data_IF_752153327770
#
_entry.id   IF_752153327770
#
_cell.length_a   1.000
_cell.length_b   1.000
_cell.length_c   1.000
_cell.angle_alpha   90.00
_cell.angle_beta   90.00
_cell.angle_gamma   90.00
#
_symmetry.space_group_name_H-M   'P 1'
#
loop_
_entity.id
_entity.type
_entity.pdbx_description
1 polymer ?
#
# COMPACT_ATOMS: atom_id res chain seq x y z
N UNK A 1 13.49 -16.39 15.50
CA UNK A 1 14.56 -15.15 14.83
C UNK A 1 13.33 -14.12 14.53
N UNK A 2 13.72 -12.73 15.25
CA UNK A 2 12.79 -11.70 15.31
C UNK A 2 12.86 -11.13 14.00
N UNK A 3 11.88 -10.74 13.03
CA UNK A 3 11.82 -10.09 11.57
C UNK A 3 11.10 -8.28 11.69
N UNK A 4 11.70 -7.96 11.46
CA UNK A 4 11.53 -6.89 10.45
C UNK A 4 10.12 -7.00 9.46
N UNK A 5 9.26 -6.08 9.81
CA UNK A 5 8.08 -5.97 9.21
C UNK A 5 7.53 -4.36 9.78
N UNK A 6 7.18 -3.88 8.34
CA UNK A 6 6.21 -2.70 8.99
C UNK A 6 5.77 -1.96 7.17
N UNK A 7 4.08 -2.44 6.88
CA UNK A 7 3.65 -1.81 5.86
C UNK A 7 2.83 -0.83 6.29
N UNK A 8 2.60 0.48 5.63
CA UNK A 8 1.51 1.32 5.45
C UNK A 8 0.72 1.01 4.37
N UNK A 9 -0.87 1.73 4.72
CA UNK A 9 -1.91 1.62 3.96
C UNK A 9 -2.69 2.11 3.67
N UNK A 10 -3.39 2.81 3.16
CA UNK A 10 -4.64 3.99 3.01
C UNK A 10 -5.70 3.03 3.02
N UNK A 11 -6.74 3.84 4.04
CA UNK A 11 -8.22 3.31 3.99
C UNK A 11 -8.92 4.61 3.04
N UNK A 12 -9.71 4.46 1.78
CA UNK A 12 -9.82 5.69 1.00
C UNK A 12 -11.25 4.73 0.55
N UNK A 13 -12.20 6.04 0.27
CA UNK A 13 -13.52 5.75 0.08
C UNK A 13 -13.35 5.76 -1.04
N UNK A 14 -12.70 6.15 -1.65
CA UNK A 14 -12.83 6.25 -3.70
C UNK A 14 -11.95 4.79 -3.79
N UNK A 15 -11.45 4.18 -3.36
CA UNK A 15 -10.93 2.57 -2.97
C UNK A 15 -12.16 1.97 -2.84
N UNK A 16 -13.35 1.81 -2.27
CA UNK A 16 -14.43 1.05 -2.08
C UNK A 16 -13.91 1.09 -0.38
N UNK A 17 -13.27 0.80 0.37
CA UNK A 17 -12.90 0.80 1.39
C UNK A 17 -13.88 1.73 2.27
N UNK A 18 -14.06 1.34 3.86
CA UNK A 18 -14.77 2.11 4.90
C UNK A 18 -13.98 1.87 6.05
N UNK A 19 -14.02 2.99 7.13
CA UNK A 19 -12.97 2.59 7.97
C UNK A 19 -13.56 1.89 9.35
N UNK A 20 -15.25 2.05 9.27
CA UNK A 20 -15.58 1.16 10.34
C UNK A 20 -15.46 -0.52 10.11
N UNK A 21 -15.54 -0.50 8.31
CA UNK A 21 -14.76 -2.26 8.62
C UNK A 21 -13.61 -2.21 8.59
N UNK A 22 -13.10 -1.72 8.18
CA UNK A 22 -10.89 -1.72 8.89
C UNK A 22 -11.26 -2.04 10.19
N UNK A 23 -12.29 -0.84 10.85
CA UNK A 23 -11.93 -1.56 12.31
C UNK A 23 -12.58 -2.75 12.83
N UNK A 24 -13.30 -2.75 11.89
CA UNK A 24 -14.48 -4.25 12.13
C UNK A 24 -13.36 -5.27 12.10
N UNK A 25 -13.32 -5.28 11.03
CA UNK A 25 -12.10 -6.58 10.62
C UNK A 25 -10.71 -6.89 11.65
N UNK A 26 -9.97 -5.56 11.76
CA UNK A 26 -9.05 -5.68 13.32
C UNK A 26 -9.29 -6.52 14.28
N UNK A 27 -10.62 -6.06 14.61
CA UNK A 27 -11.04 -5.79 15.79
C UNK A 27 -11.86 -7.40 16.14
N UNK A 28 -12.27 -8.19 14.74
CA UNK A 28 -12.63 -9.16 14.84
C UNK A 28 -14.43 -9.28 15.45
N UNK A 29 -14.88 -7.86 15.17
CA UNK A 29 -16.10 -7.67 15.73
C UNK A 29 -16.96 -6.52 14.68
N UNK A 30 -18.50 -6.93 14.81
CA UNK A 30 -19.77 -6.41 14.46
C UNK A 30 -19.87 -4.59 14.53
N UNK A 31 -19.50 -4.27 13.47
CA UNK A 31 -19.95 -2.75 13.65
C UNK A 31 -20.54 -2.40 12.59
N UNK A 32 -21.64 -1.22 12.84
CA UNK A 32 -22.60 -0.58 11.86
C UNK A 32 -21.72 0.69 11.25
N UNK A 33 -21.98 0.77 10.01
CA UNK A 33 -21.35 2.03 9.17
C UNK A 33 -22.94 3.05 9.11
N UNK A 34 -22.57 3.85 9.34
CA UNK A 34 -23.60 5.11 9.47
C UNK A 34 -23.74 5.96 8.10
N UNK A 35 -22.69 5.90 7.56
CA UNK A 35 -22.61 6.39 6.28
C UNK A 35 -23.00 5.59 5.14
N UNK A 36 -22.89 4.23 4.81
CA UNK A 36 -23.42 3.21 3.85
C UNK A 36 -24.44 2.46 4.56
N UNK A 37 -25.03 2.68 5.38
CA UNK A 37 -25.86 1.69 6.49
C UNK A 37 -25.71 0.01 6.43
N UNK A 38 -24.34 -0.06 6.23
CA UNK A 38 -23.87 -1.44 5.94
C UNK A 38 -23.72 -1.87 7.56
N UNK A 39 -24.25 -3.07 8.04
CA UNK A 39 -23.44 -3.99 8.85
C UNK A 39 -22.24 -4.73 8.61
N UNK A 40 -21.12 -4.61 9.21
CA UNK A 40 -19.79 -5.01 8.85
C UNK A 40 -19.87 -6.48 9.70
N UNK A 41 -20.02 -7.65 9.46
CA UNK A 41 -19.42 -8.49 10.84
C UNK A 41 -18.04 -9.66 10.53
N UNK A 42 -17.44 -9.41 11.16
CA UNK A 42 -16.62 -10.44 11.59
C UNK A 42 -16.21 -10.93 12.23
N UNK A 43 -16.92 -11.38 12.97
CA UNK A 43 -17.44 -11.98 14.65
C UNK A 43 -16.37 -13.43 13.91
N UNK A 44 -16.89 -14.11 13.05
CA UNK A 44 -16.06 -15.55 12.60
C UNK A 44 -14.90 -15.66 12.04
N UNK A 45 -13.78 -14.49 12.16
CA UNK A 45 -12.88 -14.67 12.19
C UNK A 45 -12.28 -14.61 13.62
N UNK A 46 -11.07 -15.77 13.51
CA UNK A 46 -10.36 -16.17 14.17
C UNK A 46 -8.58 -15.42 14.79
N UNK A 47 -8.17 -15.83 15.80
CA UNK A 47 -6.52 -14.92 15.72
C UNK A 47 -6.48 -14.06 16.51
N UNK A 48 -7.91 -13.22 17.10
CA UNK A 48 -7.40 -12.01 17.76
C UNK A 48 -6.88 -12.28 19.14
N UNK A 49 -5.68 -11.67 19.71
CA UNK A 49 -5.14 -11.81 20.86
C UNK A 49 -5.16 -10.88 21.97
N UNK A 50 -5.49 -9.50 21.16
CA UNK A 50 -5.35 -8.44 22.11
C UNK A 50 -5.77 -7.20 21.34
N UNK A 51 -6.70 -6.21 21.68
CA UNK A 51 -7.44 -5.00 20.88
C UNK A 51 -7.37 -3.65 22.23
N UNK A 52 -7.44 -2.52 21.48
CA UNK A 52 -7.88 -1.22 22.58
C UNK A 52 -7.63 -0.04 21.06
N UNK A 53 -8.36 0.75 21.81
CA UNK A 53 -8.33 2.06 21.04
C UNK A 53 -8.05 2.63 21.70
N UNK A 54 -6.96 3.84 21.42
CA UNK A 54 -6.17 4.66 22.07
C UNK A 54 -6.42 6.57 21.18
N UNK A 55 -6.47 7.24 22.25
CA UNK A 55 -6.92 8.48 22.07
C UNK A 55 -6.10 9.40 23.10
N UNK A 56 -6.27 10.94 22.14
CA UNK A 56 -5.40 11.86 23.29
C UNK A 56 -6.55 12.29 24.68
N UNK A 57 -5.77 12.84 25.63
CA UNK A 57 -6.46 12.89 26.66
C UNK A 57 -7.73 13.91 26.21
N UNK A 58 -7.37 14.53 25.57
CA UNK A 58 -8.60 15.61 25.17
C UNK A 58 -9.47 15.39 23.99
N UNK A 59 -9.49 13.71 23.55
CA UNK A 59 -10.73 12.95 22.80
C UNK A 59 -11.77 13.02 23.25
N UNK A 60 -13.07 13.02 22.77
CA UNK A 60 -14.35 12.45 23.47
C UNK A 60 -14.30 11.42 23.89
N UNK A 61 -14.66 11.39 24.98
CA UNK A 61 -14.78 9.94 25.62
C UNK A 61 -15.45 8.97 25.30
N UNK A 62 -16.57 8.97 24.74
CA UNK A 62 -17.10 8.22 23.72
C UNK A 62 -16.39 7.46 22.60
N UNK A 63 -15.63 7.94 22.04
CA UNK A 63 -14.94 7.42 21.08
C UNK A 63 -14.08 6.44 21.75
N UNK A 64 -13.79 6.19 22.70
CA UNK A 64 -13.52 4.53 23.10
C UNK A 64 -14.15 3.79 22.90
N UNK A 65 -15.74 3.93 22.53
CA UNK A 65 -16.27 3.05 21.38
C UNK A 65 -15.67 2.78 19.85
N UNK A 66 -14.43 2.12 19.30
CA UNK A 66 -14.48 2.39 18.03
C UNK A 66 -15.57 2.83 17.46
N UNK A 67 -16.79 1.99 17.42
CA UNK A 67 -18.62 2.21 16.36
C UNK A 67 -18.39 3.78 16.02
N UNK A 68 -18.30 3.96 17.64
CA UNK A 68 -18.11 5.72 17.53
C UNK A 68 -17.25 6.49 16.93
N UNK A 69 -15.95 6.33 17.08
CA UNK A 69 -14.53 6.83 16.78
C UNK A 69 -15.29 6.58 14.73
N UNK A 70 -14.97 5.16 14.78
CA UNK A 70 -14.67 5.06 13.24
C UNK A 70 -15.61 6.01 12.77
N UNK A 71 -17.08 5.54 12.96
CA UNK A 71 -17.95 6.97 12.52
C UNK A 71 -17.90 7.89 12.49
N UNK A 72 -17.69 8.96 13.11
CA UNK A 72 -16.77 10.19 13.61
C UNK A 72 -16.10 10.61 12.40
N UNK A 73 -15.55 9.37 12.30
CA UNK A 73 -14.45 10.03 10.85
C UNK A 73 -15.02 9.58 9.98
N UNK A 74 -15.86 8.72 9.37
CA UNK A 74 -16.75 8.41 8.04
C UNK A 74 -17.57 9.95 7.48
N UNK A 75 -17.78 10.56 8.97
CA UNK A 75 -19.05 11.52 8.77
C UNK A 75 -18.04 12.94 9.19
N UNK A 76 -16.94 13.04 9.22
CA UNK A 76 -16.53 14.50 8.73
C UNK A 76 -15.42 14.08 7.44
N UNK A 77 -15.44 13.06 6.68
CA UNK A 77 -14.48 12.79 5.34
C UNK A 77 -15.77 13.06 4.31
N UNK A 78 -15.88 13.88 4.28
CA UNK A 78 -17.03 13.97 3.52
C UNK A 78 -17.25 13.88 1.88
N UNK A 79 -15.75 14.12 1.21
CA UNK A 79 -15.35 13.53 -0.23
C UNK A 79 -15.41 12.41 -0.69
N UNK A 80 -15.88 12.10 -1.67
CA UNK A 80 -16.11 10.80 -2.38
C UNK A 80 -15.03 9.78 -2.33
N UNK A 81 -13.71 10.43 -2.95
CA UNK A 81 -12.42 9.90 -2.50
C UNK A 81 -11.25 9.42 -1.32
N UNK A 82 -12.35 10.63 -0.45
CA UNK A 82 -11.51 10.98 1.37
C UNK A 82 -10.29 9.50 1.26
N UNK A 83 -9.68 9.87 2.01
CA UNK A 83 -8.62 9.16 2.78
C UNK A 83 -9.18 8.75 4.22
N UNK A 84 -9.61 8.01 4.51
CA UNK A 84 -10.41 7.63 5.84
C UNK A 84 -9.43 7.48 6.95
N UNK A 85 -8.93 6.85 6.63
CA UNK A 85 -7.62 6.39 7.77
C UNK A 85 -6.12 5.40 6.92
N UNK A 86 -5.32 5.59 7.90
CA UNK A 86 -4.50 5.09 7.79
C UNK A 86 -3.94 3.56 8.52
N UNK A 87 -3.62 2.64 7.73
CA UNK A 87 -3.41 1.21 8.32
C UNK A 87 -1.98 1.03 8.32
N UNK A 88 -1.24 0.36 9.40
CA UNK A 88 -0.30 -0.06 9.78
C UNK A 88 -0.40 -1.65 9.64
N UNK A 89 0.63 -2.45 9.45
CA UNK A 89 0.90 -3.79 9.95
C UNK A 89 1.95 -3.45 10.24
N UNK A 90 2.28 -4.01 11.24
CA UNK A 90 3.58 -4.08 12.11
C UNK A 90 4.00 -6.03 12.64
N UNK A 91 4.78 -6.69 12.34
CA UNK A 91 5.17 -8.06 13.49
C UNK A 91 6.16 -8.22 14.38
N UNK A 92 5.32 -8.64 15.30
CA UNK A 92 5.89 -8.67 16.28
C UNK A 92 7.03 -9.76 16.78
N UNK A 93 7.70 -9.39 17.75
CA UNK A 93 8.79 -10.16 17.99
C UNK A 93 8.47 -11.77 18.83
N UNK A 94 8.35 -13.16 18.04
CA UNK A 94 8.58 -14.13 18.73
C UNK A 94 9.07 -14.23 19.62
N UNK A 95 10.10 -13.72 20.38
CA UNK A 95 11.39 -13.83 21.73
C UNK A 95 10.84 -13.24 22.54
N UNK A 96 9.93 -12.29 22.64
CA UNK A 96 8.92 -11.08 23.20
C UNK A 96 7.56 -12.40 24.17
N UNK A 97 7.68 -11.86 25.26
CA UNK A 97 5.99 -12.67 25.87
C UNK A 97 4.67 -11.67 25.02
N UNK A 98 3.65 -12.21 25.57
CA UNK A 98 2.51 -11.60 25.24
C UNK A 98 2.44 -10.36 25.93
N UNK A 99 2.62 -10.25 27.12
CA UNK A 99 2.50 -8.70 27.55
C UNK A 99 3.48 -7.65 27.03
N UNK A 100 5.15 -8.42 27.20
CA UNK A 100 6.09 -7.20 26.84
C UNK A 100 5.91 -6.72 25.02
N UNK A 101 4.91 -7.82 24.18
CA UNK A 101 4.33 -7.66 22.61
C UNK A 101 3.44 -6.28 22.91
N UNK A 102 2.25 -6.41 23.78
CA UNK A 102 1.37 -5.97 24.24
C UNK A 102 1.97 -4.22 24.80
N UNK A 103 2.93 -3.95 25.77
CA UNK A 103 3.44 -2.68 26.24
C UNK A 103 4.10 -2.23 24.89
N UNK A 104 5.27 -3.13 24.25
CA UNK A 104 6.12 -2.82 22.71
C UNK A 104 4.72 -1.76 21.46
N UNK A 105 3.72 -2.33 21.78
CA UNK A 105 2.81 -1.86 20.62
C UNK A 105 2.37 -0.72 21.15
N UNK A 106 1.59 -0.53 22.51
CA UNK A 106 1.36 0.92 23.17
C UNK A 106 1.95 1.54 23.31
N UNK A 107 3.28 1.53 23.51
CA UNK A 107 4.67 2.91 23.84
C UNK A 107 4.71 3.36 21.94
N UNK A 108 5.05 2.30 21.21
CA UNK A 108 4.97 2.91 19.68
C UNK A 108 4.40 3.75 19.07
N UNK A 109 2.73 2.73 19.80
CA UNK A 109 1.44 4.03 19.13
C UNK A 109 1.61 5.27 19.87
N UNK A 110 1.51 5.12 21.54
CA UNK A 110 2.02 6.46 22.28
C UNK A 110 2.03 7.50 21.69
N UNK A 111 3.76 6.65 21.80
CA UNK A 111 4.80 8.18 21.16
C UNK A 111 4.74 8.25 19.66
N UNK A 112 4.50 7.68 18.55
CA UNK A 112 4.83 7.88 17.13
C UNK A 112 3.45 8.42 16.93
N UNK A 113 1.80 8.40 17.48
CA UNK A 113 0.69 8.94 16.57
C UNK A 113 0.00 9.43 17.79
N UNK A 114 -0.15 9.22 18.67
CA UNK A 114 -1.48 9.88 20.12
C UNK A 114 -0.46 10.82 20.29
N UNK A 115 0.74 11.20 20.60
CA UNK A 115 1.28 12.30 20.62
C UNK A 115 1.02 13.71 19.49
N UNK A 116 0.98 12.97 18.44
CA UNK A 116 0.71 13.89 17.26
C UNK A 116 -1.20 13.94 17.14
N UNK A 117 -2.39 13.89 17.91
CA UNK A 117 -3.34 14.46 18.43
C UNK A 117 -4.09 13.60 17.44
N UNK A 118 -3.39 12.26 16.90
CA UNK A 118 -4.06 11.06 16.50
C UNK A 118 -5.08 10.25 17.04
N UNK A 119 -6.06 9.36 16.77
CA UNK A 119 -6.53 8.21 17.48
C UNK A 119 -5.69 7.56 16.88
N UNK A 120 -5.85 6.07 17.65
CA UNK A 120 -5.61 4.75 16.92
C UNK A 120 -6.42 3.32 17.06
N UNK A 121 -6.69 2.75 16.66
CA UNK A 121 -7.54 1.32 16.98
C UNK A 121 -6.55 0.53 16.69
N UNK A 122 -6.32 -0.49 17.75
CA UNK A 122 -5.46 -1.08 17.74
C UNK A 122 -5.73 -2.89 17.79
N UNK A 123 -5.09 -4.20 17.32
CA UNK A 123 -5.25 -5.29 17.37
C UNK A 123 -4.29 -6.16 17.19
N UNK A 124 -3.42 -6.86 17.75
CA UNK A 124 -3.08 -8.23 17.99
C UNK A 124 -3.00 -9.26 17.27
N UNK A 125 -3.11 -9.93 16.44
CA UNK A 125 -3.33 -11.15 15.33
C UNK A 125 -2.31 -11.94 15.85
N UNK A 126 -2.74 -13.49 16.38
CA UNK A 126 -1.90 -14.58 16.46
C UNK A 126 -2.60 -15.98 16.12
N UNK A 127 -2.71 -16.68 14.93
CA UNK A 127 -3.69 -18.04 15.18
C UNK A 127 -2.70 -18.86 15.39
N UNK A 128 -1.48 -19.00 15.29
CA UNK A 128 -0.96 -20.17 15.99
C UNK A 128 0.40 -20.12 16.60
N UNK A 129 0.91 -19.02 16.64
CA UNK A 129 1.96 -18.75 17.86
C UNK A 129 2.95 -18.40 16.85
N UNK A 130 3.39 -18.38 15.50
CA UNK A 130 4.30 -18.25 14.28
C UNK A 130 4.28 -16.76 13.96
N UNK A 131 3.08 -16.29 14.12
CA UNK A 131 3.18 -14.91 13.44
C UNK A 131 2.76 -13.58 13.92
N UNK A 132 2.77 -13.73 15.18
CA UNK A 132 2.54 -12.36 16.24
C UNK A 132 2.99 -11.29 15.30
N UNK A 133 1.84 -10.29 14.69
CA UNK A 133 1.31 -9.24 14.25
C UNK A 133 0.33 -8.35 14.36
N UNK A 134 0.45 -7.08 14.53
CA UNK A 134 -0.65 -6.29 15.51
C UNK A 134 -0.91 -5.28 13.55
N UNK A 135 -2.00 -4.83 13.51
CA UNK A 135 -2.42 -3.67 12.88
C UNK A 135 -3.46 -2.51 14.01
N UNK A 136 -2.51 -1.23 12.89
CA UNK A 136 -2.87 -0.30 13.86
C UNK A 136 -3.95 0.49 12.79
N UNK A 137 -4.73 1.36 12.90
CA UNK A 137 -5.55 2.07 12.39
C UNK A 137 -5.53 3.10 12.60
N UNK A 138 -5.57 4.54 12.08
CA UNK A 138 -5.17 5.50 12.83
C UNK A 138 -5.84 6.67 12.08
N UNK A 139 -6.64 7.22 12.77
CA UNK A 139 -7.04 8.47 12.04
C UNK A 139 -6.57 9.38 11.03
N UNK A 140 -6.73 10.19 9.63
CA UNK A 140 -6.19 10.63 8.93
C UNK A 140 -6.20 11.97 9.29
N UNK A 141 -7.21 12.67 10.02
CA UNK A 141 -6.65 14.25 10.86
C UNK A 141 -6.60 14.22 12.39
N UNK A 142 -5.31 14.62 12.76
CA UNK A 142 -4.92 15.01 14.39
C UNK A 142 -6.51 15.84 14.87
N UNK A 143 -6.76 15.58 16.29
CA UNK A 143 -7.60 16.12 17.24
C UNK A 143 -6.78 17.90 17.55
N UNK A 144 -7.73 18.87 17.91
CA UNK A 144 -7.24 20.10 18.64
C UNK A 144 -7.03 19.44 19.95
N UNK A 145 -6.55 20.42 21.17
CA UNK A 145 -6.81 20.50 22.56
C UNK A 145 -8.43 20.89 23.17
N UNK A 146 -9.01 21.01 21.89
CA UNK A 146 -10.27 20.78 22.67
C UNK A 146 -11.14 19.48 21.51
N UNK A 147 -10.36 18.56 21.29
CA UNK A 147 -11.59 17.46 21.22
C UNK A 147 -11.66 17.28 19.78
N UNK A 148 -11.43 18.60 18.60
CA UNK A 148 -12.33 18.62 17.30
C UNK A 148 -11.40 18.52 16.57
N UNK A 149 -11.32 17.62 15.43
CA UNK A 149 -11.23 17.66 14.07
C UNK A 149 -10.27 19.10 13.47
N UNK A 150 -9.06 18.54 13.34
CA UNK A 150 -8.34 19.80 12.35
C UNK A 150 -8.16 19.62 11.29
N UNK A 151 -8.20 20.45 10.36
CA UNK A 151 -8.49 20.31 8.73
C UNK A 151 -7.75 19.39 8.58
N UNK A 152 -7.73 19.50 7.67
CA UNK A 152 -6.55 18.44 6.27
C UNK A 152 -5.40 19.90 5.76
N UNK A 153 -7.01 20.18 4.59
CA UNK A 153 -6.32 21.14 4.24
C UNK A 153 -7.22 22.64 4.35
N UNK A 154 -6.68 24.07 4.72
CA UNK A 154 -7.70 24.85 5.02
C UNK A 154 -7.18 25.87 3.55
N UNK A 155 -8.51 26.67 3.61
CA UNK A 155 -8.82 27.41 2.02
C UNK A 155 -7.94 28.39 2.48
N UNK A 156 -7.07 28.95 1.76
CA UNK A 156 -6.07 29.62 1.29
C UNK A 156 -6.21 30.85 -0.13
N UNK A 157 -6.56 32.01 0.57
CA UNK A 157 -7.00 33.29 -0.90
C UNK A 157 -5.76 33.69 -0.67
N UNK A 158 -5.29 34.29 -2.67
CA UNK A 158 -4.55 34.76 -3.08
C UNK A 158 -4.82 36.14 -2.73
N UNK A 159 -3.65 36.86 -2.07
CA UNK A 159 -3.53 38.08 -1.60
C UNK A 159 -2.70 39.15 -2.36
N UNK A 160 -2.72 40.54 -2.93
CA UNK A 160 -1.83 40.84 -3.24
C UNK A 160 -1.21 42.57 -2.74
N UNK A 161 -0.29 43.01 -2.39
CA UNK A 161 0.28 44.23 -2.11
C UNK A 161 0.93 44.64 -2.79
N UNK A 162 1.52 45.73 -3.13
CA UNK A 162 2.65 46.38 -4.19
C UNK A 162 3.08 45.59 -5.28
N UNK A 163 2.52 44.54 -5.72
CA UNK A 163 2.52 44.11 -6.73
C UNK A 163 3.04 42.63 -6.56
N UNK A 164 3.27 42.10 -5.18
CA UNK A 164 3.69 40.58 -4.37
C UNK A 164 1.80 40.54 -4.65
N UNK A 165 2.04 38.91 -4.69
CA UNK A 165 1.42 37.86 -4.63
C UNK A 165 1.56 36.87 -3.36
N UNK A 166 0.68 36.76 -2.84
CA UNK A 166 0.76 35.85 -1.21
C UNK A 166 -0.35 35.38 -0.76
N UNK A 167 -0.20 34.00 -0.49
CA UNK A 167 -1.36 33.54 -0.26
C UNK A 167 -1.47 33.57 1.43
N UNK A 168 -2.91 33.27 2.41
CA UNK A 168 -3.45 33.98 3.49
C UNK A 168 -4.61 33.16 3.70
N UNK A 169 -4.45 31.93 4.78
CA UNK A 169 -5.77 31.47 5.62
C UNK A 169 -6.87 32.74 5.80
N UNK A 170 -7.63 32.37 6.24
CA UNK A 170 -8.77 33.45 6.64
C UNK A 170 -8.77 33.87 7.79
N UNK A 171 -8.13 33.61 9.06
CA UNK A 171 -7.36 34.28 9.91
C UNK A 171 -6.43 34.61 9.82
N UNK A 172 -5.33 34.43 9.12
CA UNK A 172 -4.11 35.11 8.77
C UNK A 172 -4.27 36.35 8.30
N UNK A 173 -5.29 36.26 7.18
CA UNK A 173 -5.77 37.55 6.23
C UNK A 173 -6.48 38.63 7.24
N UNK A 174 -6.96 38.38 8.48
CA UNK A 174 -6.93 39.36 9.37
C UNK A 174 -6.35 40.44 9.84
N UNK A 175 -5.07 39.90 10.12
CA UNK A 175 -3.75 40.29 10.42
C UNK A 175 -3.14 41.04 9.39
N UNK A 176 -2.89 40.56 8.32
CA UNK A 176 -2.44 41.03 6.64
C UNK A 176 -3.31 41.86 6.21
N UNK A 177 -4.98 41.91 6.10
CA UNK A 177 -5.61 43.12 6.14
C UNK A 177 -5.26 44.53 6.47
N UNK A 178 -4.85 44.68 7.72
CA UNK A 178 -4.19 45.63 8.68
C UNK A 178 -2.79 46.07 8.51
N UNK A 179 -2.82 45.29 7.56
CA UNK A 179 -1.19 45.79 6.67
C UNK A 179 -1.47 46.21 5.27
N UNK A 180 -1.83 46.11 5.01
CA UNK A 180 -2.67 46.44 3.38
C UNK A 180 -2.53 45.61 2.87
N UNK A 181 -2.81 43.80 2.50
CA UNK A 181 -3.09 42.97 1.60
C UNK A 181 -4.35 43.15 1.33
N UNK A 182 -4.79 43.04 -0.29
CA UNK A 182 -6.04 42.47 -0.64
C UNK A 182 -6.17 41.41 -1.00
N UNK A 183 -7.37 40.66 -0.94
CA UNK A 183 -8.12 39.32 -1.70
C UNK A 183 -8.03 40.33 -2.90
N UNK A 184 -7.77 38.93 -3.94
CA UNK A 184 -8.14 39.40 -5.62
C UNK A 184 -9.79 38.83 -5.49
N UNK A 185 -10.13 39.53 -6.35
CA UNK A 185 -11.23 38.95 -7.20
C UNK A 185 -11.26 39.24 -8.82
N UNK A 186 -12.54 38.25 -8.87
CA UNK A 186 -12.43 37.87 -10.64
C UNK A 186 -13.18 39.63 -11.22
N UNK A 187 -12.91 40.97 -12.35
CA UNK A 187 -13.36 41.66 -12.73
C UNK A 187 -13.70 41.23 -14.09
N UNK A 188 -14.45 41.95 -14.89
CA UNK A 188 -14.86 41.87 -16.38
C UNK A 188 -13.74 42.65 -17.39
N UNK A 189 -12.55 42.81 -17.36
CA UNK A 189 -12.04 43.35 -18.53
C UNK A 189 -12.26 42.95 -19.86
N UNK A 190 -13.34 43.65 -20.79
CA UNK A 190 -13.56 43.19 -22.09
C UNK A 190 -14.64 41.88 -21.86
N UNK A 191 -14.29 40.81 -22.85
CA UNK A 191 -14.68 39.88 -22.88
C UNK A 191 -13.80 38.43 -21.61
N UNK A 192 -12.53 39.11 -20.78
CA UNK A 192 -12.17 38.29 -20.11
C UNK A 192 -11.92 38.83 -18.58
N UNK A 193 -11.98 37.45 -17.63
CA UNK A 193 -12.03 37.40 -16.49
C UNK A 193 -10.79 37.44 -15.90
N UNK A 194 -9.94 38.92 -15.37
CA UNK A 194 -9.21 38.89 -14.71
C UNK A 194 -8.96 39.25 -13.44
N UNK A 195 -8.10 38.89 -12.16
CA UNK A 195 -8.37 38.84 -10.71
C UNK A 195 -7.32 40.02 -10.26
N UNK A 196 -7.96 40.38 -9.41
CA UNK A 196 -6.99 41.72 -9.40
C UNK A 196 -7.73 42.21 -7.49
N UNK A 197 -6.96 43.09 -6.95
CA UNK A 197 -7.79 43.69 -5.98
C UNK A 197 -8.58 44.86 -6.02
N UNK A 198 -9.28 45.18 -4.75
CA UNK A 198 -10.58 45.40 -5.24
C UNK A 198 -10.05 46.99 -5.05
N UNK A 199 -8.88 47.68 -4.59
CA UNK A 199 -8.65 49.07 -4.77
C UNK A 199 -7.99 48.98 -6.47
N UNK A 200 -7.37 48.40 -7.41
CA UNK A 200 -6.72 48.26 -8.31
C UNK A 200 -7.88 48.11 -9.30
N UNK A 201 -8.82 47.73 -9.06
CA UNK A 201 -10.19 47.88 -9.63
C UNK A 201 -11.26 49.00 -9.61
N UNK A 202 -11.43 49.29 -8.58
CA UNK A 202 -11.84 50.91 -8.07
C UNK A 202 -11.15 51.80 -9.15
N UNK A 203 -10.19 51.90 -9.14
CA UNK A 203 -8.66 52.98 -9.78
C UNK A 203 -9.23 52.79 -11.62
N UNK A 204 -9.85 51.34 -11.82
CA UNK A 204 -9.88 51.23 -13.01
C UNK A 204 -12.00 51.45 -13.49
N UNK A 205 -12.32 51.28 -12.77
CA UNK A 205 -14.18 51.74 -13.32
C UNK A 205 -14.40 50.27 -13.00
N UNK A 206 -13.76 49.21 -12.85
CA UNK A 206 -14.32 47.79 -13.46
C UNK A 206 -15.42 47.02 -12.48
N UNK A 207 -16.05 46.01 -12.63
CA UNK A 207 -17.77 45.57 -12.32
C UNK A 207 -16.86 44.03 -11.80
N UNK A 208 -17.12 43.86 -10.46
CA UNK A 208 -16.76 42.46 -9.95
C UNK A 208 -17.81 41.57 -10.60
N UNK A 209 -16.35 40.54 -11.26
CA UNK A 209 -17.71 39.27 -12.36
C UNK A 209 -18.71 37.93 -10.97
N UNK A 210 -17.31 37.80 -10.13
CA UNK A 210 -17.98 36.76 -8.89
C UNK A 210 -17.57 37.06 -7.29
N UNK A 211 -18.32 36.64 -6.39
CA UNK A 211 -18.48 37.16 -5.07
C UNK A 211 -16.78 36.35 -4.52
N UNK A 212 -16.59 35.62 -5.11
CA UNK A 212 -15.66 34.41 -4.57
C UNK A 212 -13.99 35.05 -4.48
N UNK A 213 -13.19 35.21 -3.58
CA UNK A 213 -11.60 35.69 -4.05
C UNK A 213 -10.66 34.36 -4.50
N UNK A 214 -10.03 34.72 -5.45
CA UNK A 214 -9.04 33.78 -5.97
C UNK A 214 -8.32 33.39 -4.86
N UNK A 215 -8.38 31.94 -4.83
CA UNK A 215 -7.66 31.09 -3.83
C UNK A 215 -6.56 29.91 -4.43
N UNK A 216 -5.76 29.39 -4.08
CA UNK A 216 -4.63 28.36 -3.94
C UNK A 216 -5.74 27.42 -4.44
N UNK A 217 -5.64 26.47 -5.48
CA UNK A 217 -6.32 25.09 -6.26
C UNK A 217 -6.13 24.32 -5.23
N UNK A 218 -5.65 24.02 -4.32
CA UNK A 218 -5.36 22.78 -2.95
C UNK A 218 -5.80 23.27 -1.53
N UNK A 219 -5.26 24.65 -1.02
CA UNK A 219 -5.40 25.10 0.06
C UNK A 219 -3.93 25.15 0.83
N UNK A 220 -3.71 25.50 2.03
CA UNK A 220 -2.74 25.16 2.53
C UNK A 220 -3.27 23.95 3.57
N UNK A 221 -1.82 22.89 3.36
CA UNK A 221 -2.19 21.85 4.25
C UNK A 221 -1.95 21.75 5.84
N UNK A 222 -2.64 21.36 6.83
CA UNK A 222 -2.59 20.93 7.76
C UNK A 222 -0.95 20.29 8.02
N UNK A 223 0.11 21.13 8.99
CA UNK A 223 1.75 20.99 9.06
C UNK A 223 1.53 19.26 9.55
N UNK A 224 1.05 19.18 10.56
CA UNK A 224 0.86 17.92 10.75
C UNK A 224 0.78 16.51 9.99
N UNK A 225 -0.63 16.80 8.84
CA UNK A 225 -0.87 16.17 7.69
C UNK A 225 0.49 16.03 6.62
N UNK A 226 0.78 17.12 6.43
CA UNK A 226 1.93 17.41 5.61
C UNK A 226 3.15 16.73 5.66
N UNK A 227 2.74 16.40 7.42
CA UNK A 227 4.37 15.31 7.80
C UNK A 227 4.19 14.13 7.46
N UNK A 228 2.79 13.65 7.71
CA UNK A 228 2.60 12.21 7.31
C UNK A 228 2.57 12.13 6.35
N UNK A 229 2.15 12.84 5.24
CA UNK A 229 2.11 12.21 3.74
C UNK A 229 3.52 12.77 3.58
N UNK A 230 4.47 12.10 3.94
CA UNK A 230 6.21 12.63 3.37
C UNK A 230 6.54 11.33 3.71
N UNK A 231 7.62 10.96 2.72
CA UNK A 231 8.16 9.89 2.44
C UNK A 231 9.51 9.68 3.41
N UNK A 232 9.78 10.90 4.45
CA UNK A 232 10.16 11.12 5.34
C UNK A 232 9.69 10.35 6.71
N UNK A 233 8.80 10.86 6.45
CA UNK A 233 7.87 10.38 7.87
C UNK A 233 7.73 9.15 8.09
N UNK A 234 7.55 8.73 6.71
CA UNK A 234 7.32 6.51 6.84
C UNK A 234 8.54 5.93 6.74
N UNK A 235 9.95 6.74 6.80
CA UNK A 235 10.91 6.03 6.88
C UNK A 235 11.13 6.01 8.21
N UNK A 236 10.78 7.78 9.14
CA UNK A 236 11.53 8.30 10.54
C UNK A 236 10.34 6.71 11.51
N UNK A 237 9.13 6.22 10.80
CA UNK A 237 8.12 5.26 11.53
C UNK A 237 8.98 3.94 11.01
N UNK A 238 9.48 4.05 10.10
CA UNK A 238 10.02 2.31 10.09
C UNK A 238 11.61 2.20 11.08
N UNK A 239 12.47 3.48 11.51
CA UNK A 239 13.44 3.52 12.24
C UNK A 239 12.59 3.23 13.76
N UNK A 240 11.68 4.10 14.01
CA UNK A 240 11.14 4.04 15.48
C UNK A 240 10.74 2.83 15.54
N UNK A 241 9.94 2.13 14.79
CA UNK A 241 9.58 0.84 15.19
C UNK A 241 10.74 -0.56 14.81
N UNK A 242 11.37 0.04 14.72
CA UNK A 242 13.07 -0.74 14.73
C UNK A 242 13.52 -0.67 15.68
N UNK A 243 13.90 0.72 16.71
CA UNK A 243 14.35 1.02 17.93
C UNK A 243 13.79 0.76 18.85
N UNK A 244 12.36 1.22 18.71
CA UNK A 244 11.42 0.37 20.55
C UNK A 244 11.60 -0.73 20.52
N UNK A 245 11.73 -1.64 19.36
CA UNK A 245 11.46 -3.08 19.18
C UNK A 245 12.84 -3.55 19.67
N UNK A 246 14.07 -3.41 19.34
CA UNK A 246 15.34 -3.59 19.64
C UNK A 246 15.43 -3.30 20.97
N UNK A 247 14.84 -2.31 21.65
CA UNK A 247 15.14 -1.81 22.73
C UNK A 247 14.61 -3.12 23.91
N UNK A 248 13.23 -3.24 23.34
CA UNK A 248 12.49 -4.06 24.52
C UNK A 248 12.76 -5.47 24.19
N UNK A 249 13.72 -5.83 23.33
CA UNK A 249 14.33 -7.15 23.23
C UNK A 249 15.45 -7.86 23.74
N UNK A 250 15.82 -6.08 23.91
CA UNK A 250 17.11 -6.04 24.78
C UNK A 250 17.18 -6.09 26.52
N UNK A 251 16.13 -5.35 27.01
CA UNK A 251 15.76 -5.47 28.52
C UNK A 251 14.94 -6.95 28.30
N UNK A 252 14.50 -7.62 27.90
CA UNK A 252 14.14 -9.30 27.74
C UNK A 252 15.48 -10.27 27.68
N UNK A 253 16.74 -9.59 27.89
CA UNK A 253 17.90 -10.41 27.61
C UNK A 253 17.84 -10.95 26.54
N UNK A 254 17.74 -10.79 25.15
CA UNK A 254 17.91 -11.28 23.88
C UNK A 254 18.87 -10.65 23.00
N UNK A 255 19.30 -11.52 22.26
CA UNK A 255 20.32 -10.96 21.09
C UNK A 255 19.98 -10.60 20.06
N UNK A 256 18.43 -10.94 19.67
CA UNK A 256 17.79 -10.88 17.98
C UNK A 256 18.01 -9.26 18.16
N UNK A 257 18.13 -8.73 16.79
CA UNK A 257 17.92 -7.16 16.57
C UNK A 257 17.23 -7.30 15.20
N UNK A 258 16.39 -6.16 15.11
CA UNK A 258 15.26 -5.82 13.30
C UNK A 258 16.42 -4.60 13.39
N UNK A 259 16.32 -4.64 11.80
CA UNK A 259 16.70 -3.11 11.33
C UNK A 259 15.76 -2.68 10.34
N UNK A 260 15.66 -1.71 9.89
CA UNK A 260 14.19 -1.19 9.04
C UNK A 260 14.79 -1.18 7.38
N UNK A 261 16.30 -1.10 7.49
CA UNK A 261 16.76 -0.81 6.12
C UNK A 261 17.20 -1.78 5.20
N UNK A 262 17.13 -1.97 4.37
CA UNK A 262 17.63 -3.18 3.01
C UNK A 262 18.66 -3.70 3.22
N UNK A 263 18.68 -5.35 3.34
CA UNK A 263 20.20 -5.62 3.27
C UNK A 263 21.26 -4.91 2.03
N UNK A 264 21.20 -4.54 1.54
CA UNK A 264 21.75 -3.83 0.27
C UNK A 264 22.55 -2.16 1.49
N UNK A 265 20.93 -1.68 2.21
CA UNK A 265 21.73 -0.43 2.96
C UNK A 265 22.42 -1.05 3.67
N UNK A 266 22.72 -2.31 4.63
CA UNK A 266 23.11 -2.69 5.46
C UNK A 266 24.37 -3.26 4.92
N UNK A 267 24.82 -3.29 3.79
CA UNK A 267 26.10 -4.15 3.39
C UNK A 267 26.07 -5.47 3.27
N UNK A 268 25.01 -6.03 3.82
CA UNK A 268 24.43 -7.10 3.57
C UNK A 268 24.29 -7.48 2.13
N UNK A 269 25.35 -9.10 1.88
CA UNK A 269 24.93 -9.89 0.32
C UNK A 269 23.75 -10.47 0.26
N UNK A 270 23.07 -10.56 1.60
CA UNK A 270 22.27 -11.68 1.80
C UNK A 270 20.90 -10.80 0.50
N UNK A 271 20.22 -11.85 0.04
CA UNK A 271 19.08 -11.79 -0.55
C UNK A 271 18.01 -11.68 0.22
N UNK A 272 17.26 -11.04 0.20
CA UNK A 272 16.16 -10.63 1.16
C UNK A 272 14.42 -11.50 0.47
N UNK A 273 14.11 -11.87 1.21
CA UNK A 273 12.72 -12.45 0.73
C UNK A 273 11.35 -11.96 0.34
N UNK A 274 10.81 -12.59 -0.44
CA UNK A 274 9.77 -11.76 -1.12
C UNK A 274 8.29 -12.44 -0.36
N UNK A 275 7.40 -10.92 -0.42
CA UNK A 275 5.83 -11.81 0.61
C UNK A 275 5.54 -12.76 -0.30
N UNK A 276 5.09 -14.07 0.55
CA UNK A 276 4.44 -15.14 0.05
C UNK A 276 2.65 -15.08 -0.41
N UNK A 277 2.42 -14.26 0.88
CA UNK A 277 0.86 -13.98 0.74
C UNK A 277 -0.03 -15.21 1.06
N UNK A 278 -0.64 -14.65 1.83
CA UNK A 278 -2.29 -15.68 1.81
C UNK A 278 -2.27 -17.18 1.33
N UNK A 279 -2.43 -16.83 -0.19
CA UNK A 279 -2.73 -18.15 -1.30
C UNK A 279 -1.62 -19.00 -1.36
N UNK A 280 -0.53 -18.17 -1.18
CA UNK A 280 0.37 -19.23 -1.74
C UNK A 280 0.81 -20.37 -0.30
N UNK A 281 0.32 -19.46 0.89
CA UNK A 281 0.81 -20.38 2.18
C UNK A 281 -0.78 -21.32 2.05
N UNK A 282 -1.96 -21.00 1.73
CA UNK A 282 -2.85 -22.07 1.59
C UNK A 282 -2.47 -23.08 1.22
N UNK A 283 -2.24 -22.63 -0.29
CA UNK A 283 -1.38 -24.01 -0.72
C UNK A 283 -0.71 -24.89 -0.74
N UNK A 284 0.62 -24.39 0.06
CA UNK A 284 1.71 -24.57 0.90
C UNK A 284 0.81 -25.90 2.09
N UNK A 285 -0.10 -25.31 3.14
CA UNK A 285 -1.38 -26.37 3.74
C UNK A 285 -1.82 -27.31 3.16
N UNK A 286 -2.05 -27.19 2.11
CA UNK A 286 -2.81 -28.17 1.19
C UNK A 286 -2.02 -29.30 1.22
N UNK A 287 -0.70 -29.20 0.49
CA UNK A 287 0.86 -30.15 0.13
C UNK A 287 1.06 -29.37 -1.39
N UNK A 288 0.61 -27.93 -1.84
CA UNK A 288 0.72 -27.83 -3.14
C UNK A 288 1.88 -26.90 -2.59
N UNK A 289 2.82 -27.17 -3.75
CA UNK A 289 4.25 -26.13 -3.74
C UNK A 289 3.47 -25.28 -4.45
N UNK A 290 3.50 -23.81 -3.58
CA UNK A 290 3.47 -22.53 -4.25
C UNK A 290 4.84 -22.17 -4.54
N UNK A 291 4.98 -21.18 -5.66
CA UNK A 291 6.32 -20.77 -6.72
C UNK A 291 6.77 -19.87 -5.39
N UNK A 292 5.97 -18.81 -4.80
CA UNK A 292 6.53 -17.76 -3.63
C UNK A 292 7.25 -18.31 -2.64
N UNK A 293 6.50 -19.30 -2.18
CA UNK A 293 7.33 -20.03 -0.64
C UNK A 293 9.04 -21.30 -1.48
N UNK A 294 8.45 -21.47 -2.22
CA UNK A 294 9.73 -22.51 -2.95
C UNK A 294 10.60 -21.52 -2.84
N UNK A 295 10.69 -20.55 -3.93
CA UNK A 295 11.48 -19.08 -4.15
C UNK A 295 12.09 -18.49 -2.81
N UNK A 296 11.35 -18.49 -1.98
CA UNK A 296 11.67 -18.25 -0.08
C UNK A 296 12.76 -19.62 -0.05
N UNK A 297 12.23 -20.48 -0.22
CA UNK A 297 12.99 -21.96 0.55
C UNK A 297 14.73 -21.80 -0.28
N UNK A 298 14.63 -21.16 -1.47
CA UNK A 298 16.07 -21.21 -2.40
C UNK A 298 16.85 -20.12 -1.50
N UNK A 299 16.19 -19.06 -1.21
CA UNK A 299 17.04 -18.12 -0.93
C UNK A 299 17.52 -18.01 0.44
N UNK A 300 16.68 -18.85 1.55
CA UNK A 300 16.57 -19.33 2.44
C UNK A 300 18.19 -19.99 2.75
N UNK A 301 18.47 -21.29 1.90
CA UNK A 301 19.30 -22.18 1.57
C UNK A 301 20.65 -21.49 1.28
N UNK A 302 20.07 -20.46 -0.17
CA UNK A 302 21.27 -19.47 -0.70
C UNK A 302 22.17 -18.81 0.43
N UNK A 303 21.66 -17.91 1.17
CA UNK A 303 21.76 -16.82 2.43
C UNK A 303 22.48 -17.71 3.51
N UNK A 304 22.03 -19.25 3.71
CA UNK A 304 22.93 -19.89 4.69
C UNK A 304 23.96 -20.55 4.05
N UNK A 305 23.95 -21.06 2.74
CA UNK A 305 25.54 -21.36 2.41
C UNK A 305 25.82 -20.27 2.21
N UNK A 306 25.68 -18.86 2.07
CA UNK A 306 26.78 -17.89 1.56
C UNK A 306 27.59 -17.24 3.50
N UNK A 307 26.64 -17.83 4.40
CA UNK A 307 27.02 -17.19 5.75
C UNK A 307 27.73 -18.61 5.98
N UNK A 308 28.09 -19.96 5.74
CA UNK A 308 28.83 -21.09 5.74
C UNK A 308 30.24 -20.67 5.55
N UNK A 309 30.03 -19.87 4.17
CA UNK A 309 31.02 -19.88 3.06
C UNK A 309 31.92 -18.45 4.10
N UNK A 310 31.38 -17.52 4.22
CA UNK A 310 31.68 -16.22 4.96
C UNK A 310 32.61 -17.19 6.04
N UNK A 311 31.97 -17.61 7.01
CA UNK A 311 32.51 -18.40 8.50
C UNK A 311 33.56 -19.37 8.23
N UNK A 312 33.92 -20.11 7.21
CA UNK A 312 34.67 -20.86 6.73
C UNK A 312 35.90 -20.09 6.11
N UNK A 313 35.72 -19.06 5.50
CA UNK A 313 36.79 -18.62 4.85
C UNK A 313 37.40 -17.40 6.19
N UNK A 314 36.66 -16.83 7.03
CA UNK A 314 37.45 -16.56 8.22
C UNK A 314 37.92 -17.31 8.81
N UNK A 315 37.74 -18.78 9.05
CA UNK A 315 38.63 -19.61 9.70
C UNK A 315 39.94 -19.74 8.94
N UNK A 316 39.80 -19.90 7.86
CA UNK A 316 40.87 -20.34 7.18
C UNK A 316 41.54 -18.82 6.91
N UNK A 317 41.34 -18.16 6.87
CA UNK A 317 42.25 -16.49 6.75
C UNK A 317 42.63 -16.58 8.49
N UNK A 318 42.26 -16.93 9.62
CA UNK A 318 42.86 -17.08 10.62
C UNK A 318 44.09 -17.39 10.94
N UNK A 319 44.02 -18.78 10.32
CA UNK A 319 44.51 -20.08 10.21
C UNK A 319 45.98 -19.67 9.30
N UNK A 320 45.57 -19.21 8.44
CA UNK A 320 46.75 -18.62 7.27
C UNK A 320 47.80 -17.27 8.03
N UNK A 321 46.43 -16.61 8.94
CA UNK A 321 47.67 -14.71 9.27
C UNK A 321 48.42 -16.06 10.67
N UNK A 322 48.29 -16.76 11.01
CA UNK A 322 49.09 -17.82 12.31
C UNK A 322 50.24 -18.14 11.51
N UNK A 323 49.97 -19.30 10.50
CA UNK A 323 51.25 -19.85 9.95
C UNK A 323 51.97 -18.71 8.66
N UNK A 324 51.23 -18.46 7.82
CA UNK A 324 52.18 -18.04 7.10
C UNK A 324 52.24 -16.39 6.77
N UNK A 325 52.41 -15.36 6.68
CA UNK A 325 52.07 -13.78 7.11
C UNK A 325 52.33 -13.53 5.20
N UNK A 326 53.43 -13.96 4.72
CA UNK A 326 53.53 -13.47 2.75
C UNK A 326 52.52 -14.05 2.08
N UNK A 327 52.35 -14.98 2.34
CA UNK A 327 51.46 -16.01 1.61
C UNK A 327 49.73 -15.58 1.59
N UNK A 328 49.45 -15.15 2.91
CA UNK A 328 48.07 -14.32 3.41
C UNK A 328 47.33 -13.30 2.50
N UNK A 329 48.29 -12.34 2.61
CA UNK A 329 47.97 -11.24 1.48
C UNK A 329 47.83 -11.93 -0.11
N UNK A 330 48.41 -12.67 -0.59
CA UNK A 330 48.17 -13.40 -2.24
C UNK A 330 46.40 -14.26 -2.24
N UNK A 331 46.85 -14.97 -1.43
CA UNK A 331 45.25 -15.78 -0.64
C UNK A 331 43.79 -15.48 -0.50
N UNK A 332 44.14 -13.60 0.42
CA UNK A 332 43.01 -12.98 0.27
C UNK A 332 42.62 -12.64 -0.80
N UNK A 333 43.20 -12.04 -1.63
CA UNK A 333 42.91 -11.79 -3.13
C UNK A 333 41.93 -12.61 -4.05
N UNK A 334 43.01 -13.55 -3.74
CA UNK A 334 42.29 -15.12 -4.33
C UNK A 334 40.88 -15.19 -3.81
N UNK A 335 40.81 -15.27 -2.49
CA UNK A 335 40.19 -15.56 -1.89
C UNK A 335 38.37 -14.93 -2.03
N UNK A 336 38.42 -13.34 -2.15
CA UNK A 336 38.00 -12.13 -2.39
C UNK A 336 37.05 -12.48 -3.97
N UNK A 337 38.21 -13.16 -4.85
CA UNK A 337 38.03 -13.15 -6.19
C UNK A 337 37.15 -14.52 -6.58
N UNK A 338 37.48 -15.56 -5.74
CA UNK A 338 36.55 -17.03 -5.77
C UNK A 338 35.13 -16.75 -4.83
N UNK A 339 34.80 -15.88 -3.84
CA UNK A 339 34.04 -15.42 -2.96
C UNK A 339 32.90 -14.85 -3.86
N UNK A 340 33.31 -13.54 -4.82
CA UNK A 340 32.56 -12.68 -5.82
C UNK A 340 31.82 -14.01 -6.76
N UNK A 341 32.99 -14.28 -7.36
CA UNK A 341 32.76 -15.92 -8.09
C UNK A 341 31.73 -16.29 -8.14
N UNK A 342 31.85 -17.05 -6.90
CA UNK A 342 30.44 -17.98 -6.30
C UNK A 342 28.93 -17.67 -6.12
N UNK A 343 29.65 -16.17 -5.24
CA UNK A 343 28.29 -15.44 -5.08
C UNK A 343 27.41 -14.82 -6.24
N UNK A 344 27.99 -14.37 -7.58
CA UNK A 344 28.01 -14.11 -8.92
C UNK A 344 27.08 -14.82 -9.58
N UNK A 345 27.44 -16.29 -9.63
CA UNK A 345 27.05 -17.17 -10.30
C UNK A 345 25.99 -17.60 -9.28
N UNK A 346 26.05 -18.20 -8.55
CA UNK A 346 24.43 -18.45 -7.60
C UNK A 346 23.14 -17.33 -7.77
N UNK A 347 23.68 -16.21 -7.84
CA UNK A 347 23.12 -15.08 -7.93
C UNK A 347 21.96 -15.17 -9.28
N UNK A 348 23.07 -15.29 -10.67
CA UNK A 348 22.53 -15.75 -11.72
C UNK A 348 22.03 -16.82 -11.82
N UNK A 349 22.09 -18.06 -11.28
CA UNK A 349 21.85 -19.05 -11.39
C UNK A 349 20.25 -19.02 -11.04
N UNK A 350 19.90 -18.08 -9.90
CA UNK A 350 18.92 -17.99 -8.96
C UNK A 350 18.14 -17.40 -9.23
N UNK A 351 18.38 -16.16 -10.04
CA UNK A 351 17.27 -15.23 -11.19
C UNK A 351 17.29 -15.73 -12.15
N UNK A 352 17.59 -16.79 -13.18
CA UNK A 352 17.39 -17.19 -14.06
C UNK A 352 16.20 -18.66 -13.75
N UNK A 353 16.62 -19.47 -12.65
CA UNK A 353 15.35 -20.00 -12.39
C UNK A 353 14.12 -19.84 -11.99
N UNK A 354 14.78 -18.50 -11.23
CA UNK A 354 12.94 -17.52 -10.93
C UNK A 354 12.50 -16.90 -12.07
N UNK A 355 13.56 -16.62 -13.49
CA UNK A 355 12.90 -16.22 -14.17
C UNK A 355 11.88 -17.33 -15.56
N UNK A 356 12.41 -18.23 -15.84
CA UNK A 356 12.01 -19.31 -16.04
C UNK A 356 10.66 -20.36 -15.60
N UNK A 357 10.70 -20.03 -14.04
CA UNK A 357 9.39 -20.47 -13.17
C UNK A 357 8.27 -19.30 -13.80
N UNK A 358 8.37 -18.31 -13.84
CA UNK A 358 7.44 -16.80 -13.45
C UNK A 358 7.21 -16.98 -15.31
N UNK A 359 7.61 -17.22 -16.31
CA UNK A 359 7.61 -17.79 -17.69
C UNK A 359 6.75 -18.92 -17.91
N UNK A 360 6.64 -20.18 -17.61
CA UNK A 360 6.36 -21.27 -16.81
C UNK A 360 4.75 -20.92 -16.90
N UNK A 361 4.75 -19.96 -15.66
CA UNK A 361 3.39 -19.40 -15.50
C UNK A 361 2.85 -18.36 -16.35
N UNK A 362 2.89 -17.69 -16.69
CA UNK A 362 2.96 -16.44 -17.94
C UNK A 362 2.51 -16.69 -18.67
N UNK A 363 3.09 -17.89 -19.66
CA UNK A 363 3.03 -18.08 -20.79
C UNK A 363 1.50 -18.69 -20.95
N UNK A 364 1.07 -19.57 -20.10
CA UNK A 364 -0.43 -20.50 -20.23
C UNK A 364 -0.95 -19.66 -20.23
N UNK A 365 -0.84 -18.75 -19.19
CA UNK A 365 -2.01 -17.56 -18.99
C UNK A 365 -2.30 -16.82 -20.02
N UNK A 366 -1.61 -15.93 -20.78
CA UNK A 366 -1.61 -15.41 -21.75
C UNK A 366 -2.10 -16.18 -22.92
N UNK A 367 -2.18 -17.22 -23.20
CA UNK A 367 -2.94 -18.26 -24.11
C UNK A 367 -4.45 -18.29 -23.46
N UNK A 368 -4.70 -18.53 -22.07
CA UNK A 368 -5.56 -18.24 -21.63
C UNK A 368 -6.77 -17.22 -21.80
N UNK A 369 -5.94 -15.90 -21.31
CA UNK A 369 -6.38 -14.88 -21.65
C UNK A 369 -6.97 -14.40 -23.13
N UNK A 370 -6.30 -14.59 -23.41
CA UNK A 370 -6.32 -14.95 -24.81
C UNK A 370 -7.64 -15.60 -25.85
N UNK A 371 -7.66 -16.46 -25.12
CA UNK A 371 -8.99 -17.63 -25.07
C UNK A 371 -10.12 -16.96 -24.56
N UNK A 372 -9.70 -16.37 -23.69
CA UNK A 372 -11.21 -15.93 -23.16
C UNK A 372 -11.71 -14.86 -23.91
N UNK A 373 -11.06 -14.12 -24.23
CA UNK A 373 -11.02 -12.63 -25.24
C UNK A 373 -11.58 -13.35 -26.60
N UNK A 374 -11.34 -13.84 -27.04
CA UNK A 374 -12.35 -14.69 -28.42
C UNK A 374 -13.31 -15.08 -28.04
N UNK A 375 -13.32 -15.74 -26.90
CA UNK A 375 -14.81 -16.36 -26.36
C UNK A 375 -15.58 -15.14 -26.44
N UNK A 376 -15.21 -14.43 -25.83
CA UNK A 376 -16.69 -13.25 -25.27
C UNK A 376 -16.77 -12.84 -26.42
N UNK A 377 -15.65 -12.07 -27.85
CA UNK A 377 -15.62 -11.66 -28.93
C UNK A 377 -16.93 -12.03 -29.74
N UNK A 378 -16.67 -13.63 -29.87
CA UNK A 378 -17.58 -14.69 -30.10
C UNK A 378 -18.98 -14.41 -30.07
N UNK A 379 -19.08 -14.59 -28.51
CA UNK A 379 -20.41 -15.09 -27.65
C UNK A 379 -21.20 -13.68 -27.85
N UNK A 380 -20.17 -12.55 -27.81
CA UNK A 380 -21.02 -11.10 -27.62
C UNK A 380 -21.20 -10.74 -29.50
N UNK A 381 -20.73 -11.04 -30.41
CA UNK A 381 -21.58 -10.82 -31.69
C UNK A 381 -22.68 -12.10 -31.98
N UNK A 382 -22.68 -12.94 -31.78
CA UNK A 382 -23.91 -14.18 -31.62
C UNK A 382 -24.78 -13.33 -30.50
N UNK A 383 -24.43 -12.94 -29.62
CA UNK A 383 -25.40 -12.11 -29.14
C UNK A 383 -26.63 -11.09 -29.39
N UNK A 384 -25.52 -10.08 -30.33
CA UNK A 384 -25.77 -9.08 -31.28
C UNK A 384 -26.49 -9.32 -32.39
N UNK A 385 -26.24 -10.58 -33.37
CA UNK A 385 -27.37 -10.81 -33.96
C UNK A 385 -28.44 -11.30 -33.50
N UNK A 386 -28.26 -12.08 -32.39
CA UNK A 386 -29.68 -12.55 -32.31
C UNK A 386 -30.88 -11.47 -31.41
N UNK A 387 -29.96 -10.50 -31.00
CA UNK A 387 -31.21 -9.48 -30.42
C UNK A 387 -30.84 -8.60 -31.69
N UNK A 388 -30.53 -8.45 -32.87
CA UNK A 388 -31.11 -7.78 -34.13
C UNK A 388 -32.28 -8.72 -34.44
N UNK A 389 -31.86 -10.01 -35.18
CA UNK A 389 -33.04 -11.04 -35.09
C UNK A 389 -34.17 -10.55 -34.28
N UNK A 390 -34.09 -10.51 -32.66
CA UNK A 390 -35.57 -10.38 -31.96
C UNK A 390 -35.92 -8.81 -31.94
N UNK A 391 -35.50 -8.13 -32.72
CA UNK A 391 -36.07 -6.89 -32.97
C UNK A 391 -36.84 -6.30 -34.46
N UNK A 392 -36.31 -7.62 -35.46
CA UNK A 392 -36.48 -7.53 -36.58
C UNK A 392 -38.19 -8.89 -36.96
N UNK A 393 -38.08 -9.17 -35.79
CA UNK A 393 -39.11 -10.34 -35.96
C UNK A 393 -40.51 -9.72 -35.88
N UNK A 394 -41.24 -10.10 -36.16
CA UNK A 394 -42.87 -9.71 -36.21
C UNK A 394 -43.67 -10.47 -34.81
N UNK A 395 -44.13 -9.01 -34.09
CA UNK A 395 -44.36 -9.44 -32.80
C UNK A 395 -44.96 -11.18 -32.66
N UNK A 396 -45.90 -11.23 -33.82
CA UNK A 396 -46.82 -12.57 -34.17
C UNK A 396 -45.87 -13.92 -33.97
N UNK A 397 -44.86 -13.47 -34.32
CA UNK A 397 -43.91 -14.92 -33.46
C UNK A 397 -44.00 -15.19 -32.48
N UNK A 398 -44.48 -15.52 -31.24
CA UNK A 398 -44.65 -15.62 -30.44
C UNK A 398 -43.41 -16.39 -29.57
N UNK A 399 -43.23 -17.79 -30.52
CA UNK A 399 -42.53 -18.78 -29.87
C UNK A 399 -41.05 -18.66 -30.36
N UNK A 400 -40.78 -17.93 -31.39
CA UNK A 400 -40.03 -17.59 -32.29
C UNK A 400 -38.98 -16.40 -30.69
N UNK A 401 -39.95 -15.38 -30.52
CA UNK A 401 -39.46 -14.54 -29.37
C UNK A 401 -39.03 -15.09 -28.46
N UNK A 402 -39.89 -15.79 -27.45
CA UNK A 402 -39.44 -16.97 -26.40
C UNK A 402 -38.18 -17.56 -26.60
N UNK A 403 -38.31 -18.38 -27.52
CA UNK A 403 -36.39 -19.28 -27.67
C UNK A 403 -35.46 -17.85 -28.08
N UNK A 404 -35.91 -17.08 -28.96
CA UNK A 404 -34.33 -15.89 -28.57
C UNK A 404 -34.66 -15.13 -27.41
N UNK A 405 -35.30 -15.01 -26.80
CA UNK A 405 -35.38 -14.40 -25.09
C UNK A 405 -34.75 -15.28 -24.40
N UNK A 406 -34.49 -16.54 -24.30
CA UNK A 406 -33.81 -17.89 -23.57
C UNK A 406 -32.50 -17.43 -24.22
N UNK A 407 -32.22 -17.80 -25.62
CA UNK A 407 -31.11 -17.83 -25.99
C UNK A 407 -30.23 -16.55 -25.56
N UNK A 408 -30.24 -15.46 -25.98
CA UNK A 408 -30.56 -14.33 -25.30
C UNK A 408 -29.80 -14.05 -23.91
N UNK A 409 -30.62 -14.46 -23.26
CA UNK A 409 -30.04 -14.78 -21.72
C UNK A 409 -29.12 -15.68 -21.71
N UNK A 410 -29.33 -16.74 -21.74
CA UNK A 410 -28.02 -17.66 -21.54
C UNK A 410 -26.88 -16.83 -22.22
N UNK A 411 -26.46 -16.31 -23.91
CA UNK A 411 -25.63 -16.02 -23.74
C UNK A 411 -25.01 -14.64 -23.36
N UNK A 412 -25.89 -13.92 -22.25
CA UNK A 412 -25.72 -13.45 -21.11
C UNK A 412 -25.26 -13.29 -20.04
N UNK A 413 -25.45 -14.53 -19.42
CA UNK A 413 -24.88 -15.25 -18.34
C UNK A 413 -23.27 -15.67 -18.55
N UNK A 414 -23.78 -16.31 -19.77
CA UNK A 414 -22.40 -17.11 -20.06
C UNK A 414 -21.32 -15.82 -20.67
N UNK A 415 -21.39 -14.67 -21.20
CA UNK A 415 -20.93 -13.26 -21.46
C UNK A 415 -20.13 -12.64 -19.81
N UNK A 416 -21.22 -12.90 -18.89
CA UNK A 416 -20.98 -12.39 -17.23
C UNK A 416 -19.69 -13.58 -16.84
N UNK A 417 -19.65 -14.53 -16.94
CA UNK A 417 -19.26 -15.25 -16.44
C UNK A 417 -17.68 -15.44 -17.23
N UNK A 418 -17.83 -15.43 -18.65
CA UNK A 418 -16.35 -15.19 -18.95
C UNK A 418 -15.54 -13.98 -18.89
N UNK A 419 -16.22 -12.60 -18.52
CA UNK A 419 -15.74 -11.61 -18.21
C UNK A 419 -15.09 -11.28 -16.80
N UNK A 420 -16.18 -12.14 -15.88
CA UNK A 420 -15.56 -12.31 -14.72
C UNK A 420 -13.83 -13.47 -14.18
N UNK A 421 -14.40 -14.27 -15.29
CA UNK A 421 -13.05 -15.14 -15.31
C UNK A 421 -11.84 -14.11 -16.00
N UNK A 422 -12.33 -13.06 -16.84
CA UNK A 422 -11.11 -12.15 -17.39
C UNK A 422 -10.43 -11.78 -16.43
N UNK A 423 -11.35 -10.88 -15.56
CA UNK A 423 -10.93 -9.97 -14.54
C UNK A 423 -10.98 -10.59 -13.36
N UNK A 424 -11.08 -11.75 -13.18
CA UNK A 424 -10.47 -12.98 -11.82
C UNK A 424 -8.35 -12.82 -12.68
N UNK A 425 -8.51 -13.27 -13.48
CA UNK A 425 -7.01 -13.55 -14.09
C UNK A 425 -6.39 -12.05 -14.63
N UNK A 426 -7.06 -11.03 -14.64
CA UNK A 426 -6.07 -9.85 -15.03
C UNK A 426 -5.82 -9.48 -13.30
N UNK A 427 -6.76 -9.55 -12.35
CA UNK A 427 -6.66 -9.27 -10.73
C UNK A 427 -5.34 -10.28 -10.52
N UNK A 428 -5.36 -11.73 -10.48
CA UNK A 428 -4.04 -12.59 -10.08
C UNK A 428 -3.02 -11.84 -10.26
N UNK A 429 -2.59 -11.20 -11.63
CA UNK A 429 -1.43 -10.69 -11.99
C UNK A 429 -1.09 -9.15 -12.08
N UNK A 430 -2.59 -8.50 -11.44
CA UNK A 430 -2.17 -6.76 -10.90
C UNK A 430 -2.51 -6.03 -11.88
N UNK A 431 -3.27 -6.51 -12.81
CA UNK A 431 -3.55 -5.88 -14.27
C UNK A 431 -4.63 -4.68 -13.89
N UNK A 432 -4.30 -3.71 -14.53
CA UNK A 432 -5.43 -2.95 -14.49
C UNK A 432 -6.99 -3.58 -15.40
N UNK A 433 -8.39 -3.38 -15.27
CA UNK A 433 -9.18 -3.98 -15.59
C UNK A 433 -9.66 -4.18 -17.85
N UNK A 434 -8.74 -2.93 -17.92
CA UNK A 434 -8.83 -2.09 -19.13
C UNK A 434 -7.53 -3.09 -19.68
N UNK A 435 -6.63 -3.62 -18.97
CA UNK A 435 -5.22 -3.82 -19.26
C UNK A 435 -5.86 -5.29 -20.65
N UNK A 436 -4.59 -4.89 -21.88
CA UNK A 436 -4.48 -5.98 -22.66
C UNK A 436 -3.76 -7.24 -23.17
N UNK A 437 -3.83 -8.12 -23.94
CA UNK A 437 -3.02 -9.34 -23.72
C UNK A 437 -1.47 -8.52 -24.12
N UNK A 438 -1.27 -7.30 -24.93
CA UNK A 438 -0.25 -6.85 -25.14
C UNK A 438 0.36 -6.56 -23.36
N UNK A 439 -0.29 -6.10 -22.26
CA UNK A 439 0.38 -6.13 -21.45
C UNK A 439 1.44 -7.01 -21.05
N UNK A 440 0.89 -8.20 -20.82
CA UNK A 440 1.18 -9.29 -20.49
C UNK A 440 2.11 -9.77 -21.59
N UNK A 441 2.05 -9.37 -22.75
CA UNK A 441 3.16 -10.23 -23.78
C UNK A 441 4.72 -9.28 -23.45
N UNK A 442 3.90 -7.62 -23.36
CA UNK A 442 5.34 -6.98 -22.64
C UNK A 442 6.48 -7.34 -21.43
N UNK A 443 5.30 -7.84 -20.60
CA UNK A 443 6.07 -8.19 -19.40
C UNK A 443 6.48 -9.45 -19.41
N UNK A 444 6.29 -10.77 -20.37
CA UNK A 444 6.86 -11.85 -20.92
C UNK A 444 8.26 -11.56 -21.68
N UNK A 445 7.97 -10.29 -22.51
CA UNK A 445 8.92 -10.65 -23.29
C UNK A 445 10.27 -9.56 -22.34
N UNK A 446 9.77 -9.05 -21.46
CA UNK A 446 10.84 -8.23 -20.52
C UNK A 446 11.47 -9.47 -20.03
N UNK A 447 11.13 -10.43 -19.06
CA UNK A 447 11.38 -11.77 -18.48
C UNK A 447 12.08 -12.37 -19.47
N UNK A 448 12.00 -12.84 -20.77
CA UNK A 448 12.65 -13.45 -21.61
C UNK A 448 14.13 -12.92 -22.23
N UNK A 449 14.34 -11.19 -22.29
CA UNK A 449 15.27 -10.22 -21.96
C UNK A 449 16.14 -10.52 -20.95
N UNK A 450 15.57 -10.43 -19.78
CA UNK A 450 16.35 -11.03 -18.30
C UNK A 450 16.80 -12.04 -18.65
N UNK A 451 16.17 -13.18 -18.62
CA UNK A 451 16.68 -14.11 -19.38
C UNK A 451 18.01 -14.70 -20.14
N UNK A 452 18.01 -14.15 -20.99
CA UNK A 452 19.17 -14.17 -22.42
C UNK A 452 19.91 -13.68 -21.53
N UNK A 453 19.72 -12.16 -20.96
CA UNK A 453 20.75 -11.19 -19.95
C UNK A 453 21.44 -12.17 -19.59
N UNK A 454 20.88 -12.74 -18.35
CA UNK A 454 21.42 -13.78 -17.61
C UNK A 454 22.38 -14.89 -18.10
N UNK A 455 21.89 -15.23 -19.05
CA UNK A 455 22.34 -16.93 -19.75
C UNK A 455 23.72 -16.30 -20.62
N UNK A 456 23.39 -15.31 -20.96
CA UNK A 456 24.73 -14.33 -21.30
C UNK A 456 26.14 -14.01 -20.44
N UNK A 457 25.52 -13.81 -19.17
CA UNK A 457 26.32 -13.17 -17.92
C UNK A 457 26.92 -14.33 -17.21
N UNK A 458 26.15 -15.58 -17.23
CA UNK A 458 27.15 -17.16 -16.75
C UNK A 458 27.81 -17.98 -17.69
N UNK A 459 27.75 -17.52 -18.66
CA UNK A 459 28.41 -18.05 -20.01
C UNK A 459 29.90 -17.20 -19.85
N UNK A 460 29.84 -16.06 -19.22
CA UNK A 460 31.37 -15.00 -19.00
C UNK A 460 31.54 -15.79 -17.84
N UNK A 461 31.54 -16.65 -16.88
CA UNK A 461 31.97 -17.54 -15.87
C UNK A 461 31.80 -18.59 -15.90
#
# INVERSE_FOLDING_TARGET
MAIYHLEAKVVSRGAGRSAVAASAYLSCSRLYNDYDGIQHDYTKKQGLVWQQVFLPEYAPQEWQNREKLWNAVEEVETAKDSRLAREFVVALPIELSREQQIELLQDFIREQFISDGMCADAAIHDTDGHNPHAHILLTARPLDEQGKWQYKTEKEYLCAKNGEERGFTATEFKVAQAEGWEKQYPYKVGKKKVYMTPSAAEAQGLIRADKHPKSTRYGRQNPISERWNSEGQLSAWRAAWADVTNCYLERAGREERIDHRSNAARGLDEIPTIHEGVTARALERKGIIADRCEINRQIKADNALLRELKAEIKKLTALVARTVPAIAEGLEKLRSRVLIFCYQLSHIRGGKSHIQKSLAVWKPELERYTGLVQQIKKKSKERKALVAEKKELPIYHVKRHKTLAVCITELTEDLEELRSEKALLLQKFEYAEDAGAEAFRKDIAIMESGLKRLEAQEQKY
#
